data_IF_203343453275
#
_entry.id   IF_203343453275
#
_cell.length_a   1.000
_cell.length_b   1.000
_cell.length_c   1.000
_cell.angle_alpha   90.00
_cell.angle_beta   90.00
_cell.angle_gamma   90.00
#
_symmetry.space_group_name_H-M   'P 1'
#
loop_
_entity.id
_entity.type
_entity.pdbx_description
1 polymer ?
#
# COMPACT_ATOMS: atom_id res chain seq x y z
N UNK A 1 5.15 -42.92 22.09
CA UNK A 1 5.08 -41.60 21.91
C UNK A 1 5.78 -40.88 22.03
N UNK A 2 6.31 -40.39 20.84
CA UNK A 2 7.46 -39.58 20.37
C UNK A 2 6.57 -38.23 19.68
N UNK A 3 7.13 -37.25 20.31
CA UNK A 3 7.19 -35.84 19.94
C UNK A 3 5.90 -35.30 19.00
N UNK A 4 5.22 -35.25 19.63
CA UNK A 4 4.07 -33.94 19.08
C UNK A 4 4.68 -32.83 18.15
N UNK A 5 4.94 -32.51 17.11
CA UNK A 5 5.02 -31.23 16.59
C UNK A 5 4.60 -30.01 17.55
N UNK A 6 5.25 -29.75 18.65
CA UNK A 6 4.71 -28.26 19.05
C UNK A 6 5.54 -27.66 17.81
N UNK A 7 4.71 -26.69 16.54
CA UNK A 7 5.03 -25.71 16.07
C UNK A 7 3.73 -25.22 16.72
N UNK A 8 4.68 -24.77 17.70
CA UNK A 8 3.94 -23.14 17.90
C UNK A 8 3.46 -22.28 17.09
N UNK A 9 1.54 -22.82 17.36
CA UNK A 9 0.84 -21.84 15.85
C UNK A 9 1.01 -20.33 16.55
N UNK A 10 1.39 -19.72 15.49
CA UNK A 10 1.29 -18.00 15.82
C UNK A 10 0.21 -18.02 16.97
N UNK A 11 0.71 -16.85 17.60
CA UNK A 11 -0.41 -16.34 18.66
C UNK A 11 -1.79 -15.70 17.84
N UNK A 12 -2.75 -16.62 18.17
CA UNK A 12 -4.30 -16.03 17.21
C UNK A 12 -4.48 -14.73 16.97
N UNK A 13 -4.32 -13.54 18.62
CA UNK A 13 -4.39 -12.64 18.14
C UNK A 13 -3.21 -11.66 17.64
N UNK A 14 -1.92 -12.05 17.17
CA UNK A 14 -0.48 -11.44 16.17
C UNK A 14 -1.02 -11.76 14.94
N UNK A 15 -1.25 -12.86 14.87
CA UNK A 15 -1.73 -13.27 13.06
C UNK A 15 -2.83 -12.66 12.88
N UNK A 16 -3.88 -12.27 13.97
CA UNK A 16 -5.27 -11.09 13.31
C UNK A 16 -4.83 -9.53 13.07
N UNK A 17 -3.58 -9.24 13.60
CA UNK A 17 -3.14 -7.89 13.73
C UNK A 17 -2.38 -7.82 12.49
N UNK A 18 -1.60 -8.85 11.41
CA UNK A 18 -0.88 -9.10 10.44
C UNK A 18 -1.86 -8.95 9.77
N UNK A 19 -3.16 -9.53 9.40
CA UNK A 19 -4.04 -9.63 8.01
C UNK A 19 -4.71 -8.77 8.41
N UNK A 20 -5.49 -7.83 9.20
CA UNK A 20 -5.55 -6.47 9.74
C UNK A 20 -4.85 -5.00 9.50
N UNK A 21 -3.70 -5.13 8.99
CA UNK A 21 -2.50 -4.30 8.62
C UNK A 21 -2.51 -4.43 7.13
N UNK A 22 -2.34 -5.86 6.56
CA UNK A 22 -2.51 -6.46 5.51
C UNK A 22 -3.72 -5.95 4.45
N UNK A 23 -5.10 -6.14 5.14
CA UNK A 23 -5.91 -5.45 4.59
C UNK A 23 -6.29 -4.36 4.73
N UNK A 24 -5.45 -3.05 5.45
CA UNK A 24 -5.52 -1.88 5.37
C UNK A 24 -4.32 -1.63 4.27
N UNK A 25 -3.23 -2.13 4.13
CA UNK A 25 -2.49 -1.35 3.32
C UNK A 25 -3.08 -1.91 1.53
N UNK A 26 -3.77 -2.65 1.63
CA UNK A 26 -4.24 -3.18 0.17
C UNK A 26 -5.50 -2.16 -0.19
N UNK A 27 -6.15 -1.94 1.06
CA UNK A 27 -7.13 -0.96 0.79
C UNK A 27 -7.05 0.44 0.19
N UNK A 28 -5.92 0.50 1.01
CA UNK A 28 -4.96 2.17 0.37
C UNK A 28 -4.32 2.21 -0.65
N UNK A 29 -3.89 0.83 -1.15
CA UNK A 29 -3.21 0.27 -2.64
C UNK A 29 -4.06 0.67 -3.79
N UNK A 30 -5.16 0.26 -3.70
CA UNK A 30 -6.32 -0.03 -4.51
C UNK A 30 -6.96 1.77 -4.63
N UNK A 31 -6.51 3.01 -3.41
CA UNK A 31 -6.76 3.91 -3.92
C UNK A 31 -5.94 5.05 -4.66
N UNK A 32 -4.11 4.82 -4.18
CA UNK A 32 -3.31 5.25 -4.75
C UNK A 32 -3.43 4.42 -6.35
N UNK A 33 -3.75 3.36 -6.70
CA UNK A 33 -3.77 2.58 -8.36
C UNK A 33 -4.58 3.43 -8.89
N UNK A 34 -6.09 3.68 -8.30
CA UNK A 34 -7.14 4.93 -8.82
C UNK A 34 -6.45 6.38 -9.21
N UNK A 35 -5.50 7.11 -8.13
CA UNK A 35 -4.88 8.31 -8.17
C UNK A 35 -4.06 8.51 -9.38
N UNK A 36 -3.02 7.37 -9.78
CA UNK A 36 -2.06 6.94 -10.61
C UNK A 36 -2.74 7.06 -11.94
N UNK A 37 -3.65 6.59 -11.62
CA UNK A 37 -4.32 6.27 -13.32
C UNK A 37 -5.53 7.61 -14.01
N UNK A 38 -5.68 8.60 -13.03
CA UNK A 38 -5.75 9.80 -13.08
C UNK A 38 -4.90 10.58 -13.56
N UNK A 39 -3.77 10.47 -13.04
CA UNK A 39 -2.84 11.23 -13.11
C UNK A 39 -2.52 10.61 -14.91
N UNK A 40 -1.94 9.79 -14.98
CA UNK A 40 -1.64 8.80 -16.27
C UNK A 40 -2.39 9.30 -17.35
N UNK A 41 -3.66 8.90 -17.26
CA UNK A 41 -4.90 9.91 -18.46
C UNK A 41 -4.41 11.13 -18.38
N UNK A 42 -4.16 12.41 -17.57
CA UNK A 42 -3.91 13.55 -17.80
C UNK A 42 -3.06 14.24 -18.31
N UNK A 43 -1.81 13.05 -18.04
CA UNK A 43 -0.42 13.13 -18.63
C UNK A 43 -0.46 13.09 -20.38
N UNK A 44 -1.42 11.88 -20.31
CA UNK A 44 -1.23 11.37 -21.54
C UNK A 44 -2.31 12.56 -22.57
N UNK A 45 -3.26 13.03 -21.99
CA UNK A 45 -4.05 14.30 -22.71
C UNK A 45 -3.32 15.29 -22.82
N UNK A 46 -2.09 15.75 -21.85
CA UNK A 46 -1.10 16.78 -21.80
C UNK A 46 -0.28 16.51 -23.01
N UNK A 47 0.16 15.23 -23.09
CA UNK A 47 1.25 15.22 -24.18
C UNK A 47 0.55 15.37 -25.36
N UNK A 48 -0.27 15.05 -26.02
CA UNK A 48 -1.19 14.93 -27.00
C UNK A 48 -1.12 16.66 -27.28
N UNK A 49 -0.88 17.49 -26.63
CA UNK A 49 -0.81 19.10 -26.75
C UNK A 49 0.90 19.68 -26.36
N UNK A 50 1.88 18.91 -26.26
CA UNK A 50 3.10 18.99 -25.87
C UNK A 50 3.18 19.39 -24.55
N UNK A 51 2.47 19.02 -24.13
CA UNK A 51 2.00 19.89 -22.67
C UNK A 51 2.64 19.13 -21.28
N UNK A 52 3.57 17.86 -21.32
CA UNK A 52 3.54 16.44 -20.85
C UNK A 52 3.74 17.06 -19.65
N UNK A 53 4.89 18.06 -19.35
CA UNK A 53 5.61 18.36 -17.82
C UNK A 53 4.35 18.95 -16.73
N UNK A 54 3.20 19.98 -17.96
CA UNK A 54 2.41 20.58 -16.80
C UNK A 54 1.58 19.67 -15.78
N UNK A 55 1.40 18.12 -16.23
CA UNK A 55 0.56 17.09 -15.53
C UNK A 55 1.29 17.57 -14.21
N UNK A 56 2.74 17.36 -14.16
CA UNK A 56 3.18 17.22 -12.81
C UNK A 56 3.06 18.75 -11.82
N UNK A 57 2.45 19.45 -12.05
CA UNK A 57 2.03 20.83 -11.55
C UNK A 57 0.52 20.52 -11.08
N UNK A 58 0.00 19.46 -11.54
CA UNK A 58 -1.97 19.00 -11.63
C UNK A 58 -2.37 18.52 -9.98
N UNK A 59 -3.52 19.08 -9.78
CA UNK A 59 -4.27 18.20 -8.02
C UNK A 59 -3.82 17.10 -8.46
N UNK A 60 -3.81 16.02 -9.62
CA UNK A 60 -3.96 14.72 -10.01
C UNK A 60 -2.76 14.20 -9.88
N UNK A 61 -1.80 14.92 -9.89
CA UNK A 61 -0.16 14.35 -9.69
C UNK A 61 0.21 14.94 -7.91
N UNK A 62 -0.77 15.53 -7.55
CA UNK A 62 -0.15 15.77 -6.09
C UNK A 62 -1.29 14.91 -4.95
N UNK A 63 -2.47 14.40 -5.84
CA UNK A 63 -3.82 13.42 -5.09
C UNK A 63 -2.53 11.82 -5.27
N UNK A 64 -1.90 11.54 -6.34
CA UNK A 64 -1.33 10.72 -6.31
C UNK A 64 0.15 10.43 -5.16
N UNK A 65 0.77 11.79 -5.03
CA UNK A 65 2.06 11.52 -4.53
C UNK A 65 1.44 11.62 -2.71
N UNK A 66 0.32 12.29 -2.71
CA UNK A 66 -0.24 11.89 -1.34
C UNK A 66 -1.06 10.73 -0.92
N UNK A 67 -1.14 9.73 -2.02
CA UNK A 67 -2.05 8.61 -1.34
C UNK A 67 -0.48 8.12 -1.57
N UNK A 68 0.60 7.61 -2.45
CA UNK A 68 1.97 7.04 -2.35
C UNK A 68 2.24 7.05 -0.65
N UNK A 69 2.40 8.43 -0.09
CA UNK A 69 2.40 8.58 1.55
C UNK A 69 2.10 7.33 1.93
N UNK A 70 0.55 7.69 1.95
CA UNK A 70 0.11 6.83 3.07
C UNK A 70 -0.42 5.62 2.42
N UNK A 71 0.15 5.05 1.09
CA UNK A 71 0.80 3.69 0.94
C UNK A 71 2.03 2.77 1.57
N UNK A 72 2.94 3.91 1.57
CA UNK A 72 4.18 3.47 2.20
C UNK A 72 3.86 3.60 3.42
N UNK A 73 3.14 4.05 4.31
CA UNK A 73 2.75 3.89 6.07
C UNK A 73 2.06 3.18 5.88
N UNK A 74 1.25 2.70 5.39
CA UNK A 74 0.37 1.42 5.36
C UNK A 74 1.20 -0.25 5.36
N UNK A 75 1.72 0.03 4.58
CA UNK A 75 2.29 -1.20 4.33
C UNK A 75 3.63 -1.31 5.57
N UNK A 76 4.34 0.05 6.07
CA UNK A 76 5.70 0.15 7.34
C UNK A 76 4.57 -0.66 7.81
N UNK A 77 3.41 -0.05 8.60
CA UNK A 77 2.33 -0.53 9.82
C UNK A 77 2.62 -2.40 9.70
N UNK A 78 2.41 -3.09 8.24
CA UNK A 78 2.25 -3.94 7.69
C UNK A 78 3.60 -4.68 8.30
N UNK A 79 4.73 -4.44 7.86
CA UNK A 79 6.18 -5.36 7.81
C UNK A 79 6.37 -4.75 9.88
N UNK A 80 5.56 -4.00 10.28
CA UNK A 80 6.03 -4.03 11.86
C UNK A 80 5.11 -4.69 12.09
N UNK A 81 3.90 -5.30 11.99
CA UNK A 81 3.48 -6.31 12.47
C UNK A 81 4.09 -7.65 12.21
N UNK A 82 4.72 -8.15 11.20
CA UNK A 82 4.89 -9.63 10.70
C UNK A 82 6.26 -9.79 11.49
N UNK A 83 7.20 -8.18 11.80
CA UNK A 83 8.45 -8.37 12.31
C UNK A 83 8.26 -8.82 14.16
N UNK A 84 6.94 -8.20 14.40
CA UNK A 84 6.43 -8.64 15.83
C UNK A 84 5.68 -10.30 16.25
N UNK A 85 5.30 -10.45 14.67
CA UNK A 85 4.58 -11.83 15.06
C UNK A 85 5.95 -13.01 15.02
N UNK A 86 7.02 -12.44 14.31
CA UNK A 86 8.32 -13.17 14.10
C UNK A 86 8.88 -13.35 15.61
N UNK A 87 9.22 -12.27 16.30
CA UNK A 87 9.93 -11.93 17.90
C UNK A 87 9.34 -13.28 18.70
#
# INVERSE_FOLDING_TARGET
MKDAAMQSLPNAPQSAAVASAESDALAIQALEDRAEQRFVALRAELATRGQAEEATRSPEFREWMAARVQTDEAWGRWAMAMDALQA
#
